data_IF_813014757568
#
_entry.id   IF_813014757568
#
_cell.length_a   1.000
_cell.length_b   1.000
_cell.length_c   1.000
_cell.angle_alpha   90.00
_cell.angle_beta   90.00
_cell.angle_gamma   90.00
#
_symmetry.space_group_name_H-M   'P 1'
#
loop_
_entity.id
_entity.type
_entity.pdbx_description
1 polymer ?
#
# COMPACT_ATOMS: atom_id res chain seq x y z
N UNK A 1 -61.70 -2.42 -6.27
CA UNK A 1 -62.60 -2.86 -7.43
C UNK A 1 -63.12 -1.34 -7.70
N UNK A 2 -63.42 -0.67 -8.71
CA UNK A 2 -63.36 0.40 -8.78
C UNK A 2 -64.92 0.57 -9.10
N UNK A 3 -65.42 2.03 -8.33
CA UNK A 3 -66.67 2.85 -8.69
C UNK A 3 -66.69 4.24 -8.98
N UNK A 4 -66.98 4.73 -10.35
CA UNK A 4 -67.13 6.04 -11.35
C UNK A 4 -67.76 6.76 -10.62
N UNK A 5 -68.36 8.27 -10.53
CA UNK A 5 -67.87 8.96 -11.92
C UNK A 5 -67.90 10.63 -11.14
N UNK A 6 -67.45 11.40 -12.01
CA UNK A 6 -67.89 12.55 -12.22
C UNK A 6 -66.59 14.02 -11.61
N UNK A 7 -66.71 14.45 -13.43
CA UNK A 7 -67.66 15.64 -13.27
C UNK A 7 -66.77 16.39 -14.82
N UNK A 8 -67.71 17.24 -15.66
CA UNK A 8 -67.19 18.43 -16.07
C UNK A 8 -66.32 18.40 -17.36
N UNK A 9 -67.31 18.20 -18.02
CA UNK A 9 -67.28 18.89 -19.73
C UNK A 9 -66.26 20.67 -19.48
N UNK A 10 -65.34 20.56 -20.45
CA UNK A 10 -64.95 21.72 -21.08
C UNK A 10 -64.92 21.91 -22.10
N UNK A 11 -65.70 21.74 -23.27
CA UNK A 11 -64.63 21.92 -24.57
C UNK A 11 -64.64 23.30 -25.16
N UNK A 12 -63.05 23.38 -24.98
CA UNK A 12 -62.64 24.77 -25.68
C UNK A 12 -61.89 23.95 -27.03
N UNK A 13 -62.06 24.33 -28.06
CA UNK A 13 -61.71 24.69 -29.90
C UNK A 13 -60.58 25.68 -29.29
N UNK A 14 -59.08 25.19 -29.61
CA UNK A 14 -58.17 26.49 -29.94
C UNK A 14 -57.23 25.27 -31.20
N UNK A 15 -56.89 26.28 -31.65
CA UNK A 15 -55.58 25.59 -32.99
C UNK A 15 -54.90 25.88 -32.99
N UNK A 16 -53.71 24.84 -33.62
CA UNK A 16 -52.65 24.39 -33.28
C UNK A 16 -51.34 25.58 -34.21
N UNK A 17 -50.66 25.57 -33.07
CA UNK A 17 -49.40 26.14 -33.79
C UNK A 17 -48.11 25.57 -32.89
N UNK A 18 -47.66 24.89 -33.81
CA UNK A 18 -46.55 24.41 -33.99
C UNK A 18 -45.06 25.43 -33.50
N UNK A 19 -44.40 25.25 -32.55
CA UNK A 19 -42.74 26.19 -32.21
C UNK A 19 -42.59 25.45 -31.39
N UNK A 20 -40.85 24.54 -32.39
CA UNK A 20 -40.08 23.66 -31.93
C UNK A 20 -39.28 24.95 -30.87
N UNK A 21 -38.89 24.21 -30.21
CA UNK A 21 -38.21 24.65 -29.18
C UNK A 21 -36.77 23.63 -28.28
N UNK A 22 -35.76 23.37 -29.02
CA UNK A 22 -35.24 22.09 -28.93
C UNK A 22 -34.10 22.40 -27.55
N UNK A 23 -34.62 21.45 -26.86
CA UNK A 23 -34.14 21.63 -25.16
C UNK A 23 -32.85 20.75 -25.36
N UNK A 24 -31.80 21.87 -25.47
CA UNK A 24 -30.14 20.96 -25.73
C UNK A 24 -29.92 20.71 -24.37
N UNK A 25 -29.70 19.66 -24.55
CA UNK A 25 -28.88 18.03 -23.71
C UNK A 25 -27.37 19.06 -23.18
N UNK A 26 -27.43 19.80 -22.56
CA UNK A 26 -26.53 20.45 -21.30
C UNK A 26 -25.78 19.36 -20.54
N UNK A 27 -25.28 18.28 -21.37
CA UNK A 27 -24.77 17.08 -20.45
C UNK A 27 -23.07 17.21 -20.05
N UNK A 28 -22.83 18.54 -18.95
CA UNK A 28 -21.55 18.78 -18.83
C UNK A 28 -21.09 17.15 -18.24
N UNK A 29 -20.61 16.33 -18.72
CA UNK A 29 -19.55 15.26 -18.77
C UNK A 29 -18.35 15.94 -18.66
N UNK A 30 -17.61 16.40 -17.85
CA UNK A 30 -16.40 16.96 -18.02
C UNK A 30 -15.76 17.03 -16.65
N UNK A 31 -16.16 15.92 -15.65
CA UNK A 31 -14.79 15.14 -14.78
C UNK A 31 -13.91 13.91 -15.58
N UNK A 32 -13.07 14.69 -16.31
CA UNK A 32 -12.14 13.87 -16.95
C UNK A 32 -11.73 13.90 -15.39
N UNK A 33 -11.97 13.32 -14.42
CA UNK A 33 -10.80 12.69 -13.42
C UNK A 33 -9.18 12.05 -14.16
N UNK A 34 -8.43 13.21 -14.50
CA UNK A 34 -7.30 12.94 -15.78
C UNK A 34 -6.67 11.38 -14.62
N UNK A 35 -6.20 10.75 -15.75
CA UNK A 35 -5.67 8.98 -15.52
C UNK A 35 -4.25 9.45 -14.46
N UNK A 36 -3.87 10.25 -14.13
CA UNK A 36 -2.32 10.70 -13.60
C UNK A 36 -2.73 9.82 -11.96
N UNK A 37 -1.56 8.96 -11.53
CA UNK A 37 -1.54 9.00 -10.09
C UNK A 37 -1.66 10.00 -9.17
N UNK A 38 -2.64 9.85 -8.31
CA UNK A 38 -2.74 10.75 -7.14
C UNK A 38 -0.61 11.28 -6.41
N UNK A 39 -0.54 12.95 -6.67
CA UNK A 39 0.24 13.78 -6.26
C UNK A 39 1.09 13.06 -4.77
N UNK A 40 2.09 12.54 -4.99
CA UNK A 40 2.70 12.57 -3.26
C UNK A 40 3.49 13.55 -2.93
N UNK A 41 2.66 14.38 -2.44
CA UNK A 41 3.09 16.03 -1.91
C UNK A 41 4.06 15.76 -0.65
N UNK A 42 4.16 14.73 0.14
CA UNK A 42 4.93 14.77 1.27
C UNK A 42 6.33 14.17 0.94
N UNK A 43 6.99 14.38 1.75
CA UNK A 43 8.50 14.06 1.79
C UNK A 43 8.78 12.92 3.04
N UNK A 44 9.71 12.02 2.23
CA UNK A 44 9.96 10.67 3.30
C UNK A 44 11.44 10.86 3.92
N UNK A 45 10.88 10.31 5.26
CA UNK A 45 12.46 10.68 6.59
C UNK A 45 13.94 9.98 5.62
N UNK A 46 14.94 10.47 5.56
CA UNK A 46 15.91 9.59 5.21
C UNK A 46 16.46 8.35 5.92
N UNK A 47 15.51 8.08 7.00
CA UNK A 47 15.82 6.92 7.88
C UNK A 47 14.52 6.86 8.80
N UNK A 48 14.06 5.17 8.50
CA UNK A 48 13.02 4.75 9.18
C UNK A 48 13.41 3.93 10.05
N UNK A 49 12.63 4.23 11.18
CA UNK A 49 13.13 2.78 12.37
C UNK A 49 14.83 2.81 12.61
N UNK A 50 15.37 3.77 12.33
CA UNK A 50 16.98 3.77 12.59
C UNK A 50 17.59 3.15 11.40
N UNK A 51 17.12 2.47 10.55
CA UNK A 51 17.43 2.71 9.46
C UNK A 51 17.50 2.93 8.10
N UNK A 52 18.58 3.27 7.36
CA UNK A 52 18.59 5.01 6.22
C UNK A 52 18.06 3.89 5.22
N UNK A 53 17.74 4.30 4.58
CA UNK A 53 17.27 3.46 2.92
C UNK A 53 16.19 4.95 2.44
N UNK A 54 16.49 4.34 0.51
CA UNK A 54 16.55 5.94 0.02
C UNK A 54 15.02 6.33 0.15
N UNK A 55 14.76 7.18 0.18
CA UNK A 55 13.43 8.19 0.08
C UNK A 55 12.53 7.94 -1.01
N UNK A 56 13.24 7.73 -2.18
CA UNK A 56 12.70 7.30 -3.39
C UNK A 56 12.22 6.20 -3.35
N UNK A 57 12.89 4.95 -3.29
CA UNK A 57 12.19 3.51 -2.90
C UNK A 57 11.45 3.78 -2.43
N UNK A 58 10.91 4.14 -1.35
CA UNK A 58 9.95 4.25 -0.26
C UNK A 58 8.53 4.64 -0.52
N UNK A 59 9.13 6.16 -1.27
CA UNK A 59 8.01 6.68 -2.39
C UNK A 59 7.22 6.12 -3.55
N UNK A 60 7.85 5.53 -4.02
CA UNK A 60 7.60 4.55 -4.87
C UNK A 60 6.63 3.37 -4.51
N UNK A 61 6.82 2.96 -3.23
CA UNK A 61 5.62 1.99 -2.38
C UNK A 61 4.84 2.75 -1.96
N UNK A 62 4.42 3.81 -2.05
CA UNK A 62 3.12 4.73 -1.28
C UNK A 62 2.33 5.50 -1.80
N UNK A 63 1.24 5.50 -2.02
CA UNK A 63 0.22 5.89 -2.47
C UNK A 63 0.68 7.09 -2.93
N UNK A 64 -0.44 7.92 -3.17
CA UNK A 64 -0.74 9.42 -3.36
C UNK A 64 -1.24 10.32 -2.36
N UNK A 65 -1.28 11.10 -2.19
CA UNK A 65 -1.34 11.61 -0.67
C UNK A 65 -0.51 13.00 0.01
N UNK A 66 -1.31 13.72 0.56
CA UNK A 66 -0.55 15.45 1.38
C UNK A 66 0.30 15.33 2.38
N UNK A 67 0.32 14.21 3.20
CA UNK A 67 1.65 14.43 4.52
C UNK A 67 1.41 12.75 4.93
N UNK A 68 2.91 12.21 5.41
CA UNK A 68 3.17 11.34 5.51
C UNK A 68 3.66 11.16 7.44
N UNK A 69 3.20 10.44 7.93
CA UNK A 69 3.85 10.19 9.08
C UNK A 69 3.93 8.87 9.39
N UNK A 70 5.21 8.85 10.61
CA UNK A 70 5.42 7.36 11.17
C UNK A 70 5.22 7.16 12.48
N UNK A 71 5.12 5.85 13.02
CA UNK A 71 5.32 4.94 14.33
C UNK A 71 6.24 3.84 14.18
N UNK A 72 7.13 4.10 14.65
CA UNK A 72 7.65 3.02 15.34
C UNK A 72 7.34 2.37 16.84
N UNK A 73 7.10 1.06 16.33
CA UNK A 73 6.27 0.25 17.82
C UNK A 73 7.67 -1.18 17.50
N UNK A 74 7.66 -2.03 18.47
CA UNK A 74 8.08 -2.75 19.24
C UNK A 74 7.07 -4.15 20.12
N UNK A 75 6.27 -4.66 18.90
CA UNK A 75 5.31 -5.52 19.59
C UNK A 75 5.34 -6.96 19.77
N UNK A 76 6.86 -7.26 20.40
CA UNK A 76 7.31 -8.09 21.07
C UNK A 76 9.28 -8.08 21.17
N UNK A 77 9.84 -8.35 21.43
CA UNK A 77 11.21 -9.07 22.16
C UNK A 77 12.52 -9.18 21.12
N UNK A 78 11.87 -9.13 19.72
CA UNK A 78 12.49 -9.69 18.77
C UNK A 78 12.22 -8.73 17.48
N UNK A 79 11.15 -8.26 17.49
CA UNK A 79 10.38 -7.18 16.42
C UNK A 79 10.54 -5.79 16.29
N UNK A 80 10.94 -5.03 15.41
CA UNK A 80 10.85 -3.68 15.55
C UNK A 80 10.28 -3.55 14.36
N UNK A 81 8.94 -2.62 14.24
CA UNK A 81 8.21 -2.36 13.28
C UNK A 81 8.06 -0.88 12.59
N UNK A 82 8.05 -0.23 11.45
CA UNK A 82 7.89 1.11 11.08
C UNK A 82 6.47 0.79 10.79
N UNK A 83 5.58 1.50 10.95
CA UNK A 83 4.28 2.03 10.21
C UNK A 83 4.42 3.72 9.82
N UNK A 84 3.88 3.31 8.47
CA UNK A 84 4.40 4.76 7.84
C UNK A 84 3.15 5.08 7.27
N UNK A 85 2.10 6.01 7.71
CA UNK A 85 0.65 6.43 7.26
C UNK A 85 0.81 7.87 6.23
N UNK A 86 0.17 7.70 5.27
CA UNK A 86 -0.24 8.73 4.41
C UNK A 86 -1.41 8.93 4.56
N UNK A 87 -1.94 10.69 4.80
CA UNK A 87 -3.16 10.82 5.17
C UNK A 87 -3.53 10.44 5.84
N UNK A 88 -2.90 10.03 7.50
CA UNK A 88 -3.62 9.00 8.51
C UNK A 88 -4.41 7.95 8.31
N UNK A 89 -3.95 7.22 7.04
CA UNK A 89 -4.05 6.08 6.89
C UNK A 89 -3.08 4.87 6.59
N UNK A 90 -2.54 4.18 7.63
CA UNK A 90 -1.48 2.78 7.25
C UNK A 90 -1.60 2.55 5.80
N UNK A 91 -0.21 2.99 5.24
CA UNK A 91 -0.08 2.49 3.53
C UNK A 91 1.03 1.77 3.80
N UNK A 92 1.87 1.42 4.18
CA UNK A 92 3.74 0.64 4.57
C UNK A 92 3.79 0.06 5.88
N UNK A 93 4.07 -0.68 6.02
CA UNK A 93 4.82 -1.92 7.30
C UNK A 93 6.54 -2.53 6.66
N UNK A 94 7.30 -1.71 7.62
CA UNK A 94 8.69 -2.05 7.44
C UNK A 94 8.95 -2.92 8.88
N UNK A 95 9.28 -4.31 8.51
CA UNK A 95 9.88 -4.41 9.97
C UNK A 95 11.25 -5.35 9.76
N UNK A 96 12.31 -5.13 11.09
CA UNK A 96 13.09 -6.03 11.20
C UNK A 96 12.44 -7.32 12.40
N UNK A 97 12.49 -8.81 12.18
CA UNK A 97 12.18 -9.62 12.89
C UNK A 97 13.59 -10.98 13.19
N UNK A 98 13.33 -10.69 14.62
CA UNK A 98 14.27 -11.84 14.62
C UNK A 98 13.82 -13.20 14.61
N UNK A 99 13.23 -14.50 13.88
CA UNK A 99 13.16 -15.71 13.84
C UNK A 99 14.10 -16.92 14.64
N UNK A 100 13.28 -17.84 15.01
CA UNK A 100 14.79 -18.97 15.26
C UNK A 100 14.91 -20.20 14.50
N UNK A 101 15.39 -20.96 14.95
CA UNK A 101 15.63 -22.13 14.16
C UNK A 101 15.43 -21.69 12.75
N UNK A 102 16.45 -21.77 11.53
CA UNK A 102 16.65 -22.01 10.19
C UNK A 102 15.37 -21.36 9.51
N UNK A 103 14.55 -20.68 9.84
CA UNK A 103 13.33 -20.29 9.17
C UNK A 103 14.06 -19.80 8.12
N UNK A 104 13.21 -20.16 6.74
CA UNK A 104 13.48 -19.90 5.72
C UNK A 104 13.03 -18.62 5.55
N UNK A 105 13.25 -17.60 4.24
CA UNK A 105 12.50 -16.63 3.93
C UNK A 105 11.49 -17.27 3.15
N UNK A 106 10.93 -18.44 3.23
CA UNK A 106 9.92 -18.84 2.66
C UNK A 106 8.90 -19.16 3.43
N UNK A 107 9.46 -19.75 4.41
CA UNK A 107 9.34 -19.88 6.04
C UNK A 107 8.08 -19.05 6.50
N UNK A 108 9.32 -17.83 7.15
CA UNK A 108 8.92 -16.77 7.68
C UNK A 108 7.71 -16.16 7.03
N UNK A 109 7.88 -16.23 5.42
CA UNK A 109 6.76 -15.59 4.70
C UNK A 109 5.34 -15.68 4.72
N UNK A 110 4.92 -16.85 5.43
CA UNK A 110 3.91 -17.81 5.59
C UNK A 110 3.35 -17.20 7.11
N UNK A 111 4.18 -16.32 7.57
CA UNK A 111 3.64 -15.38 8.59
C UNK A 111 3.29 -14.13 8.87
N UNK A 112 3.26 -13.87 7.29
CA UNK A 112 2.49 -12.26 7.46
C UNK A 112 1.47 -12.43 6.20
N UNK A 113 0.92 -11.46 6.17
CA UNK A 113 -0.32 -11.63 4.81
C UNK A 113 0.19 -10.77 3.96
N UNK A 114 -0.40 -11.07 2.97
CA UNK A 114 -0.02 -10.73 1.51
C UNK A 114 1.27 -11.65 0.63
N UNK A 115 1.60 -12.41 1.52
CA UNK A 115 3.04 -13.07 0.88
C UNK A 115 2.65 -14.61 0.37
N UNK A 116 1.52 -14.84 0.38
CA UNK A 116 1.22 -16.23 -0.15
C UNK A 116 1.14 -16.18 -1.54
N UNK A 117 1.50 -17.17 -2.34
CA UNK A 117 1.88 -17.15 -3.72
C UNK A 117 3.38 -16.26 -4.39
N UNK A 118 3.98 -15.73 -2.97
CA UNK A 118 4.72 -15.18 -3.42
C UNK A 118 6.29 -15.62 -4.44
N UNK A 119 6.77 -14.65 -4.98
CA UNK A 119 8.01 -15.45 -5.68
C UNK A 119 9.42 -15.23 -4.73
N UNK A 120 9.87 -16.61 -4.90
CA UNK A 120 11.21 -17.17 -4.05
C UNK A 120 12.37 -16.37 -5.10
N UNK A 121 13.44 -15.72 -4.75
CA UNK A 121 14.66 -15.42 -5.27
C UNK A 121 15.31 -16.38 -5.63
N UNK A 122 16.11 -16.35 -6.62
CA UNK A 122 17.27 -17.57 -6.60
C UNK A 122 18.06 -18.07 -5.72
N UNK A 123 18.80 -16.99 -5.10
CA UNK A 123 19.16 -16.92 -4.16
C UNK A 123 18.83 -17.45 -2.50
N UNK A 124 17.21 -18.06 -2.46
CA UNK A 124 16.28 -18.02 -1.67
C UNK A 124 16.02 -17.13 -0.42
N UNK A 125 16.68 -15.98 -0.30
CA UNK A 125 16.65 -15.03 0.90
C UNK A 125 15.62 -14.48 0.56
N UNK A 126 15.42 -14.06 -0.49
CA UNK A 126 13.86 -13.42 -0.29
C UNK A 126 12.58 -14.14 -1.27
N UNK A 127 11.21 -13.65 -0.61
CA UNK A 127 9.95 -13.96 -1.10
C UNK A 127 9.12 -12.95 -1.25
N UNK A 128 8.47 -12.49 -2.00
CA UNK A 128 7.66 -11.09 -2.99
C UNK A 128 6.89 -11.59 -3.24
N UNK A 129 5.71 -10.50 -3.13
CA UNK A 129 4.36 -10.43 -3.89
C UNK A 129 4.41 -8.93 -4.50
N UNK A 130 3.39 -8.30 -5.35
CA UNK A 130 2.96 -6.63 -5.34
C UNK A 130 3.16 -6.09 -4.23
N UNK A 131 3.22 -6.54 -3.11
CA UNK A 131 1.80 -6.24 -1.81
C UNK A 131 2.75 -6.39 -0.59
N UNK A 132 4.00 -7.62 -0.73
CA UNK A 132 4.61 -7.68 0.41
C UNK A 132 6.00 -8.48 0.53
N UNK A 133 6.62 -8.47 1.37
CA UNK A 133 7.89 -9.39 1.05
C UNK A 133 8.47 -9.73 2.52
N UNK A 134 9.52 -11.07 2.26
CA UNK A 134 10.43 -11.14 3.35
C UNK A 134 11.74 -11.06 2.69
N UNK A 135 12.67 -10.78 3.30
CA UNK A 135 14.03 -10.91 2.93
C UNK A 135 14.79 -11.20 4.41
N UNK A 136 15.71 -12.43 3.94
CA UNK A 136 16.49 -12.99 5.00
C UNK A 136 18.29 -12.26 5.35
N UNK A 137 18.24 -11.65 5.88
CA UNK A 137 19.94 -10.79 5.69
C UNK A 137 20.89 -11.86 5.70
N UNK A 138 21.92 -11.82 5.28
CA UNK A 138 23.15 -12.14 5.08
C UNK A 138 23.51 -13.18 6.52
N UNK A 139 24.36 -14.02 6.47
CA UNK A 139 24.74 -15.54 7.80
C UNK A 139 25.44 -14.88 8.39
N UNK A 140 26.19 -13.51 8.30
CA UNK A 140 27.37 -13.24 9.35
C UNK A 140 26.14 -11.87 10.17
N UNK A 141 25.16 -11.78 9.57
CA UNK A 141 24.40 -11.07 10.46
C UNK A 141 24.31 -11.81 11.86
N UNK A 142 24.51 -11.34 12.53
CA UNK A 142 24.44 -12.14 14.25
C UNK A 142 24.74 -11.21 15.24
N UNK A 143 23.73 -11.48 16.63
CA UNK A 143 24.18 -10.76 17.90
C UNK A 143 24.09 -11.49 18.97
N UNK A 144 24.64 -10.95 19.63
CA UNK A 144 24.52 -11.63 20.89
C UNK A 144 23.11 -12.16 21.99
N UNK A 145 22.19 -11.04 21.68
CA UNK A 145 20.88 -10.39 21.92
C UNK A 145 20.04 -12.01 21.32
N UNK A 146 20.56 -12.64 20.26
CA UNK A 146 19.76 -13.34 19.14
C UNK A 146 20.48 -14.27 18.70
N UNK A 147 20.82 -15.12 20.02
CA UNK A 147 22.46 -15.94 19.25
C UNK A 147 21.66 -17.20 18.35
N UNK A 148 20.38 -17.88 18.52
CA UNK A 148 20.17 -18.63 17.62
C UNK A 148 19.04 -18.51 17.11
N UNK A 149 18.76 -17.05 16.37
CA UNK A 149 17.85 -16.62 15.55
C UNK A 149 18.86 -15.67 14.31
N UNK A 150 18.05 -15.65 13.46
CA UNK A 150 17.97 -15.40 12.03
C UNK A 150 17.65 -14.07 12.17
N UNK A 151 17.81 -12.63 11.34
CA UNK A 151 17.30 -11.26 11.21
C UNK A 151 16.56 -11.47 9.90
N UNK A 152 15.16 -11.24 9.93
CA UNK A 152 14.28 -10.84 8.84
C UNK A 152 13.97 -9.69 8.90
N UNK A 153 13.64 -9.13 7.40
CA UNK A 153 13.06 -7.74 7.39
C UNK A 153 11.99 -7.76 6.37
N UNK A 154 10.75 -7.38 6.32
CA UNK A 154 9.28 -7.72 6.15
C UNK A 154 8.99 -6.01 5.35
N UNK A 155 8.65 -6.19 4.34
CA UNK A 155 7.73 -4.71 3.84
C UNK A 155 6.02 -5.37 3.69
N UNK A 156 5.21 -4.56 3.87
CA UNK A 156 4.01 -5.08 3.64
C UNK A 156 3.18 -3.63 3.56
N UNK A 157 2.16 -4.16 2.40
CA UNK A 157 1.60 -2.48 1.97
C UNK A 157 0.14 -2.90 3.00
N UNK A 158 -0.51 -1.89 2.95
CA UNK A 158 -2.12 -2.39 3.75
C UNK A 158 -2.99 -1.56 2.87
N UNK A 159 -3.80 -2.17 2.25
CA UNK A 159 -4.37 -2.09 1.30
C UNK A 159 -5.06 -0.93 0.45
N UNK A 160 -3.46 -0.17 0.28
CA UNK A 160 -3.48 1.37 -0.12
C UNK A 160 -3.25 0.93 -1.60
N UNK A 161 -3.78 1.59 -2.45
CA UNK A 161 -3.30 0.82 -4.11
C UNK A 161 -1.60 2.04 -4.35
N UNK A 162 -0.76 0.67 -4.07
CA UNK A 162 -0.22 1.15 -5.04
C UNK A 162 0.38 1.03 -6.01
N UNK A 163 1.05 1.89 -6.36
CA UNK A 163 0.63 2.20 -8.22
C UNK A 163 1.99 1.67 -8.95
N UNK A 164 2.82 1.00 -8.26
CA UNK A 164 3.80 0.09 -9.02
C UNK A 164 3.80 -1.08 -7.96
N UNK A 165 4.10 -1.98 -8.62
CA UNK A 165 3.68 -3.41 -8.12
C UNK A 165 5.48 -4.13 -7.68
N UNK A 166 6.70 -3.41 -8.82
CA UNK A 166 7.83 -3.78 -8.44
C UNK A 166 8.46 -2.75 -7.32
N UNK A 167 7.40 -1.95 -7.04
CA UNK A 167 8.33 -1.58 -5.84
C UNK A 167 8.14 -2.02 -4.73
N UNK A 168 7.93 -2.55 -4.46
CA UNK A 168 7.66 -3.83 -3.46
C UNK A 168 9.34 -4.76 -2.99
N UNK A 169 9.56 -5.04 -4.36
CA UNK A 169 10.73 -6.00 -4.04
C UNK A 169 11.37 -5.16 -4.05
N UNK A 170 11.86 -4.39 -5.13
CA UNK A 170 13.29 -3.42 -5.09
C UNK A 170 13.22 -2.58 -3.56
N UNK A 171 11.87 -2.35 -3.05
CA UNK A 171 11.85 -1.52 -1.22
C UNK A 171 12.81 -2.70 -0.69
N UNK A 172 11.97 -3.80 -0.67
CA UNK A 172 12.63 -4.85 0.44
C UNK A 172 14.52 -5.71 0.31
N UNK A 173 14.55 -5.11 -1.29
CA UNK A 173 16.13 -6.12 -1.54
C UNK A 173 16.57 -4.73 -1.07
N UNK A 174 16.50 -3.15 -1.28
CA UNK A 174 17.55 -2.37 -0.48
C UNK A 174 17.44 -1.88 1.01
N UNK A 175 16.12 -2.09 1.50
CA UNK A 175 15.64 -2.20 2.98
C UNK A 175 16.45 -3.17 3.58
N UNK A 176 16.55 -4.42 3.52
CA UNK A 176 17.13 -5.74 3.73
C UNK A 176 18.63 -5.04 3.62
N UNK A 177 19.10 -5.00 2.85
CA UNK A 177 20.64 -4.28 2.45
C UNK A 177 21.20 -3.31 3.63
N UNK A 178 20.20 -2.21 3.77
CA UNK A 178 20.37 -1.48 4.80
C UNK A 178 20.56 -1.84 5.87
N UNK A 179 19.60 -3.09 6.41
CA UNK A 179 19.53 -3.32 7.70
C UNK A 179 21.04 -4.46 8.21
N UNK A 180 21.48 -4.98 6.79
CA UNK A 180 22.80 -5.46 7.29
C UNK A 180 24.05 -4.64 7.16
N UNK A 181 23.69 -3.45 6.66
CA UNK A 181 24.81 -2.34 6.89
C UNK A 181 24.54 -1.89 7.95
N UNK A 182 23.20 -1.83 9.33
CA UNK A 182 23.34 -1.36 10.19
C UNK A 182 23.95 -2.06 11.38
N UNK A 183 23.88 -1.29 12.93
CA UNK A 183 24.16 -1.82 14.11
C UNK A 183 23.06 -2.94 14.33
N UNK A 184 22.00 -3.14 13.60
CA UNK A 184 20.95 -4.15 14.07
C UNK A 184 21.19 -5.36 13.76
N UNK A 185 22.65 -5.55 12.96
CA UNK A 185 23.39 -6.47 12.16
C UNK A 185 24.65 -6.75 12.93
N UNK A 186 25.31 -6.21 13.90
CA UNK A 186 26.40 -5.89 14.58
C UNK A 186 27.05 -4.77 13.87
#
# INVERSE_FOLDING_TARGET
MSVRESLRRHRFIGTAVSLSAAVALASTLAGCSGDEPPKKAYTVPPSLCGITVDPALVKAALPGGDSLTTATTKPNGGTVRCNLSVDGKEALSLAQAWWGDRDSAAGVAQAYANTDDGKLSDDLRFVHTGKAGVGQTISSCKVSEHPEQDLYTVVETRDTGVDDPDAIEKLLVAYTKAVEGSAACG
#
